data_IF_676407619500
#
_entry.id   IF_676407619500
#
_cell.length_a   1.000
_cell.length_b   1.000
_cell.length_c   1.000
_cell.angle_alpha   90.00
_cell.angle_beta   90.00
_cell.angle_gamma   90.00
#
_symmetry.space_group_name_H-M   'P 1'
#
loop_
_entity.id
_entity.type
_entity.pdbx_description
1 polymer ?
#
# COMPACT_ATOMS: atom_id res chain seq x y z
N UNK A 1 -43.59 6.07 -73.23
CA UNK A 1 -43.10 4.71 -72.04
C UNK A 1 -41.73 5.78 -71.61
N UNK A 2 -41.00 7.07 -72.37
CA UNK A 2 -39.95 7.72 -71.67
C UNK A 2 -40.17 8.65 -70.27
N UNK A 3 -41.25 8.89 -69.86
CA UNK A 3 -41.52 9.51 -68.69
C UNK A 3 -41.64 8.39 -67.54
N UNK A 4 -41.97 7.61 -67.43
CA UNK A 4 -41.48 6.89 -66.38
C UNK A 4 -40.01 6.47 -65.80
N UNK A 5 -39.27 6.11 -67.05
CA UNK A 5 -37.48 5.74 -66.57
C UNK A 5 -37.34 6.87 -66.17
N UNK A 6 -37.34 8.28 -66.59
CA UNK A 6 -36.99 9.56 -65.49
C UNK A 6 -36.93 9.62 -64.24
N UNK A 7 -38.46 9.01 -63.90
CA UNK A 7 -38.78 8.95 -62.47
C UNK A 7 -38.01 8.63 -61.78
N UNK A 8 -38.06 6.70 -62.16
CA UNK A 8 -37.38 5.94 -61.37
C UNK A 8 -35.61 6.26 -61.09
N UNK A 9 -35.02 6.96 -62.05
CA UNK A 9 -34.12 7.22 -61.89
C UNK A 9 -33.57 9.06 -60.74
N UNK A 10 -34.72 9.36 -60.27
CA UNK A 10 -34.19 10.27 -59.31
C UNK A 10 -34.95 9.67 -58.19
N UNK A 11 -35.62 9.02 -57.86
CA UNK A 11 -36.07 7.94 -56.95
C UNK A 11 -34.62 7.53 -56.29
N UNK A 12 -34.09 7.04 -57.40
CA UNK A 12 -32.86 5.97 -57.04
C UNK A 12 -31.99 6.81 -56.36
N UNK A 13 -31.38 8.09 -56.85
CA UNK A 13 -30.41 9.16 -56.45
C UNK A 13 -31.38 9.56 -55.20
N UNK A 14 -32.48 9.93 -54.68
CA UNK A 14 -32.71 10.42 -53.25
C UNK A 14 -32.21 9.32 -52.06
N UNK A 15 -32.70 7.71 -52.37
CA UNK A 15 -32.44 6.91 -51.48
C UNK A 15 -30.97 6.72 -51.29
N UNK A 16 -30.37 6.69 -52.67
CA UNK A 16 -28.56 6.77 -52.24
C UNK A 16 -27.91 7.98 -50.86
N UNK A 17 -28.11 7.04 -49.53
CA UNK A 17 -27.64 7.33 -48.43
C UNK A 17 -26.08 7.68 -48.97
N UNK A 18 -25.77 8.58 -48.48
CA UNK A 18 -24.15 8.80 -48.81
C UNK A 18 -22.92 8.06 -48.30
N UNK A 19 -22.68 7.26 -49.47
CA UNK A 19 -21.73 5.73 -48.65
C UNK A 19 -20.96 6.26 -47.44
N UNK A 20 -21.58 5.74 -46.35
CA UNK A 20 -21.50 6.06 -44.92
C UNK A 20 -20.56 7.11 -44.11
N UNK A 21 -21.05 8.10 -44.32
CA UNK A 21 -20.19 8.89 -43.33
C UNK A 21 -20.09 8.49 -42.32
N UNK A 22 -19.31 8.11 -41.57
CA UNK A 22 -18.75 7.23 -40.60
C UNK A 22 -19.08 8.86 -39.39
N UNK A 23 -19.68 8.26 -38.37
CA UNK A 23 -20.21 9.54 -37.07
C UNK A 23 -18.89 9.41 -36.29
N UNK A 24 -19.56 10.93 -35.56
CA UNK A 24 -18.38 11.46 -34.78
C UNK A 24 -17.80 10.25 -33.72
N UNK A 25 -19.30 9.32 -33.19
CA UNK A 25 -18.93 8.27 -32.19
C UNK A 25 -18.24 7.35 -32.84
N UNK A 26 -18.56 6.93 -34.10
CA UNK A 26 -17.85 5.78 -34.78
C UNK A 26 -15.61 6.25 -34.83
N UNK A 27 -15.48 7.33 -35.47
CA UNK A 27 -14.66 7.63 -35.39
C UNK A 27 -13.65 8.04 -33.85
N UNK A 28 -14.41 8.45 -32.38
CA UNK A 28 -13.92 8.47 -31.53
C UNK A 28 -13.80 7.11 -30.54
N UNK A 29 -14.92 6.20 -31.11
CA UNK A 29 -15.06 5.11 -30.50
C UNK A 29 -13.31 4.37 -31.25
N UNK A 30 -12.82 4.25 -32.54
CA UNK A 30 -11.61 3.91 -33.28
C UNK A 30 -10.39 4.57 -32.73
N UNK A 31 -10.26 5.55 -32.13
CA UNK A 31 -9.38 6.69 -31.71
C UNK A 31 -9.13 6.21 -30.13
N UNK A 32 -10.02 5.59 -29.63
CA UNK A 32 -9.96 5.71 -28.20
C UNK A 32 -9.76 3.54 -28.38
N UNK A 33 -9.80 2.66 -29.71
CA UNK A 33 -9.45 1.76 -29.68
C UNK A 33 -7.79 1.81 -29.84
N UNK A 34 -7.27 2.75 -30.83
CA UNK A 34 -5.88 2.68 -31.11
C UNK A 34 -5.52 3.19 -29.89
N UNK A 35 -5.44 3.68 -29.29
CA UNK A 35 -4.80 4.15 -27.72
C UNK A 35 -4.83 2.67 -26.91
N UNK A 36 -5.87 2.15 -26.96
CA UNK A 36 -5.75 0.66 -26.19
C UNK A 36 -4.81 -0.39 -26.84
N UNK A 37 -4.45 -0.19 -27.78
CA UNK A 37 -3.83 -0.79 -28.90
C UNK A 37 -2.16 -0.06 -28.88
N UNK A 38 -1.85 0.82 -27.85
CA UNK A 38 -0.75 1.52 -27.95
C UNK A 38 -0.35 2.43 -28.74
N UNK A 39 -1.06 2.73 -30.07
CA UNK A 39 -1.00 3.33 -31.03
C UNK A 39 -1.13 4.97 -31.18
N UNK A 40 -0.57 5.65 -30.55
CA UNK A 40 -0.71 7.40 -30.33
C UNK A 40 -0.69 7.83 -31.69
N UNK A 41 -0.29 7.50 -32.59
CA UNK A 41 -0.15 8.27 -33.72
C UNK A 41 -1.58 7.93 -34.59
N UNK A 42 -1.65 7.23 -34.49
CA UNK A 42 -3.17 6.82 -35.25
C UNK A 42 -4.28 7.16 -34.20
N UNK A 43 -4.74 7.56 -33.25
CA UNK A 43 -5.23 7.57 -32.29
C UNK A 43 -5.27 9.15 -32.85
N UNK A 44 -4.28 9.89 -32.65
CA UNK A 44 -4.16 11.38 -32.83
C UNK A 44 -4.87 11.68 -34.33
N UNK A 45 -4.60 11.03 -34.86
CA UNK A 45 -5.49 11.07 -36.58
C UNK A 45 -6.74 10.82 -36.26
N UNK A 46 -7.16 9.89 -35.93
CA UNK A 46 -9.18 9.58 -35.46
C UNK A 46 -9.45 10.47 -34.61
N UNK A 47 -8.80 11.48 -33.52
CA UNK A 47 -9.62 11.74 -32.66
C UNK A 47 -9.39 13.34 -33.42
N UNK A 48 -8.61 13.99 -34.35
CA UNK A 48 -9.06 14.78 -35.51
C UNK A 48 -10.31 14.52 -36.29
N UNK A 49 -10.36 13.95 -36.67
CA UNK A 49 -11.46 13.57 -37.90
C UNK A 49 -12.67 13.77 -36.76
N UNK A 50 -12.50 12.84 -35.99
CA UNK A 50 -13.36 13.00 -34.56
C UNK A 50 -13.96 13.96 -34.28
N UNK A 51 -13.17 14.60 -34.10
CA UNK A 51 -13.29 16.55 -34.25
C UNK A 51 -13.93 17.57 -34.97
N UNK A 52 -13.34 17.35 -35.99
CA UNK A 52 -13.91 17.84 -37.73
C UNK A 52 -15.05 17.39 -38.59
N UNK A 53 -15.61 16.12 -38.13
CA UNK A 53 -16.86 16.23 -38.14
C UNK A 53 -18.29 16.68 -37.46
N UNK A 54 -17.99 16.79 -35.95
CA UNK A 54 -18.82 18.15 -35.59
C UNK A 54 -17.98 18.75 -34.21
N UNK A 55 -17.92 20.01 -34.46
CA UNK A 55 -16.86 20.18 -33.01
C UNK A 55 -17.42 21.13 -32.38
N UNK A 56 -18.76 21.43 -32.49
CA UNK A 56 -20.17 22.00 -31.37
C UNK A 56 -20.05 20.65 -30.70
N UNK A 57 -19.93 19.54 -30.55
CA UNK A 57 -20.39 17.95 -30.12
C UNK A 57 -18.90 18.28 -29.06
N UNK A 58 -20.17 17.68 -27.67
CA UNK A 58 -19.31 17.21 -26.59
C UNK A 58 -18.37 16.46 -26.48
N UNK A 59 -18.66 15.20 -27.56
CA UNK A 59 -17.47 13.98 -27.72
C UNK A 59 -16.25 15.29 -28.31
N UNK A 60 -16.40 15.97 -29.31
CA UNK A 60 -15.47 17.01 -29.94
C UNK A 60 -14.33 17.78 -28.91
N UNK A 61 -15.04 18.13 -27.99
CA UNK A 61 -14.13 18.93 -27.19
C UNK A 61 -13.34 17.68 -26.08
N UNK A 62 -13.69 16.40 -25.90
CA UNK A 62 -13.24 15.48 -25.31
C UNK A 62 -12.00 15.11 -26.02
N UNK A 63 -12.70 14.89 -27.33
CA UNK A 63 -11.14 14.48 -28.73
C UNK A 63 -10.29 15.89 -28.21
N UNK A 64 -10.57 17.20 -28.67
CA UNK A 64 -9.69 17.97 -28.45
C UNK A 64 -8.42 17.98 -27.13
N UNK A 65 -9.17 18.05 -26.17
CA UNK A 65 -8.43 17.57 -24.94
C UNK A 65 -7.25 16.52 -25.30
N UNK A 66 -7.67 15.35 -25.77
CA UNK A 66 -6.90 14.71 -25.79
C UNK A 66 -5.66 14.18 -27.00
N UNK A 67 -6.46 15.18 -28.10
CA UNK A 67 -5.44 15.21 -28.72
C UNK A 67 -4.24 16.35 -28.59
N UNK A 68 -4.28 17.68 -27.65
CA UNK A 68 -3.60 18.34 -26.75
C UNK A 68 -2.51 17.68 -26.07
N UNK A 69 -3.26 16.32 -25.39
CA UNK A 69 -2.57 15.39 -24.38
C UNK A 69 -1.82 14.63 -25.27
N UNK A 70 -1.73 14.01 -26.27
CA UNK A 70 -1.06 13.60 -27.10
C UNK A 70 -0.14 14.26 -28.17
N UNK A 71 -0.14 15.54 -28.41
CA UNK A 71 0.63 15.93 -29.00
C UNK A 71 1.59 16.86 -27.82
N UNK A 72 2.08 16.92 -26.94
CA UNK A 72 2.51 17.36 -25.38
C UNK A 72 3.75 16.01 -25.10
N UNK A 73 3.41 15.11 -26.09
CA UNK A 73 3.62 13.99 -25.32
C UNK A 73 4.72 12.84 -26.31
N UNK A 74 4.63 13.68 -27.83
CA UNK A 74 5.14 13.24 -29.28
C UNK A 74 6.60 13.21 -29.01
N UNK A 75 7.38 14.18 -28.63
CA UNK A 75 8.67 14.19 -28.86
C UNK A 75 9.41 13.30 -29.89
N UNK A 76 8.91 13.83 -31.03
CA UNK A 76 9.27 14.01 -32.36
C UNK A 76 8.52 12.84 -33.04
N UNK A 77 8.50 11.49 -32.27
CA UNK A 77 7.54 10.56 -33.24
C UNK A 77 6.55 9.53 -32.91
N UNK A 78 6.79 9.80 -31.73
CA UNK A 78 5.98 9.62 -30.53
C UNK A 78 6.10 7.55 -30.00
N UNK A 79 7.41 7.23 -30.73
CA UNK A 79 8.07 5.84 -30.62
C UNK A 79 8.11 5.99 -28.61
N UNK A 80 8.44 6.78 -28.09
CA UNK A 80 8.68 6.65 -26.62
C UNK A 80 7.01 6.49 -25.88
N UNK A 81 6.02 7.57 -25.79
CA UNK A 81 5.07 7.25 -26.00
C UNK A 81 4.10 5.92 -26.16
N UNK A 82 4.43 5.56 -27.33
CA UNK A 82 3.84 4.07 -27.69
C UNK A 82 4.19 2.94 -26.99
N UNK A 83 5.61 2.74 -26.54
CA UNK A 83 6.43 2.05 -25.80
C UNK A 83 5.57 2.10 -24.25
N UNK A 84 5.70 3.35 -23.55
CA UNK A 84 5.27 3.80 -22.51
C UNK A 84 3.71 3.32 -22.50
N UNK A 85 2.89 3.13 -23.11
CA UNK A 85 1.65 3.22 -23.40
C UNK A 85 1.38 1.47 -23.06
N UNK A 86 2.09 0.80 -24.19
CA UNK A 86 2.63 -0.38 -24.50
C UNK A 86 2.45 -1.31 -22.90
N UNK A 87 3.71 -1.02 -22.38
CA UNK A 87 4.49 -1.78 -20.78
C UNK A 87 2.83 -1.29 -19.72
N UNK A 88 2.23 -0.38 -20.00
CA UNK A 88 1.02 0.11 -18.77
C UNK A 88 0.05 -0.95 -19.23
N UNK A 89 -0.30 -1.46 -20.16
CA UNK A 89 -1.39 -2.54 -20.64
C UNK A 89 -1.03 -3.71 -20.03
N UNK A 90 0.23 -4.26 -19.86
CA UNK A 90 0.58 -5.23 -18.98
C UNK A 90 0.60 -4.68 -16.89
N UNK A 91 -0.30 -5.50 -16.56
CA UNK A 91 -1.32 -5.30 -15.56
C UNK A 91 -0.20 -5.40 -14.54
N UNK A 92 0.76 -6.07 -14.64
CA UNK A 92 1.61 -6.95 -13.72
C UNK A 92 3.26 -6.93 -14.30
N UNK A 93 4.05 -6.40 -14.69
CA UNK A 93 4.91 -6.65 -15.53
C UNK A 93 5.91 -6.89 -14.64
N UNK A 94 6.97 -8.08 -14.94
CA UNK A 94 7.92 -8.79 -14.11
C UNK A 94 8.67 -8.02 -14.12
N UNK A 95 9.66 -8.43 -13.49
CA UNK A 95 11.22 -7.31 -12.93
C UNK A 95 12.01 -7.37 -14.07
N UNK A 96 12.14 -8.21 -14.66
CA UNK A 96 12.55 -8.41 -16.34
C UNK A 96 12.58 -7.75 -17.27
N UNK A 97 11.14 -7.40 -17.30
CA UNK A 97 10.27 -6.75 -18.26
C UNK A 97 10.60 -5.09 -18.52
N UNK A 98 10.24 -4.95 -16.84
CA UNK A 98 10.86 -3.48 -16.24
C UNK A 98 12.44 -3.04 -16.64
N UNK A 99 13.06 -3.82 -16.21
CA UNK A 99 14.47 -3.85 -16.33
C UNK A 99 14.96 -3.35 -18.24
N UNK A 100 14.02 -4.21 -19.05
CA UNK A 100 14.47 -3.88 -20.18
C UNK A 100 13.83 -2.92 -20.78
N UNK A 101 12.63 -2.66 -20.37
CA UNK A 101 12.07 -1.04 -20.21
C UNK A 101 12.53 -0.08 -20.38
N UNK A 102 13.16 -0.21 -18.70
CA UNK A 102 14.09 1.00 -18.22
C UNK A 102 15.55 1.16 -19.10
N UNK A 103 16.15 0.20 -19.72
CA UNK A 103 16.54 0.72 -20.47
C UNK A 103 16.74 1.15 -21.66
N UNK A 104 15.61 0.61 -22.09
CA UNK A 104 15.03 1.18 -23.67
C UNK A 104 14.66 2.92 -22.85
N UNK A 105 14.17 3.35 -22.30
CA UNK A 105 13.94 4.75 -21.77
C UNK A 105 15.38 5.67 -22.13
N UNK A 106 16.71 4.93 -21.51
CA UNK A 106 17.86 5.73 -21.80
C UNK A 106 17.76 6.06 -23.14
N UNK A 107 17.44 5.63 -24.60
CA UNK A 107 17.19 5.90 -25.73
C UNK A 107 15.94 6.85 -25.83
N UNK A 108 15.11 7.16 -25.22
CA UNK A 108 14.14 8.55 -25.20
C UNK A 108 14.83 9.46 -25.00
N UNK A 109 14.31 10.93 -26.49
CA UNK A 109 14.60 12.15 -26.21
C UNK A 109 14.34 12.95 -24.62
N UNK A 110 15.06 13.76 -24.11
CA UNK A 110 15.00 14.17 -23.13
C UNK A 110 13.17 14.64 -22.97
N UNK A 111 13.00 14.88 -21.80
CA UNK A 111 10.95 15.45 -22.05
C UNK A 111 9.98 14.71 -21.11
N UNK A 112 8.99 15.10 -21.20
CA UNK A 112 7.87 14.96 -20.25
C UNK A 112 7.21 12.97 -20.51
N UNK A 113 7.46 12.04 -21.61
CA UNK A 113 7.21 10.77 -21.44
C UNK A 113 8.24 9.86 -21.12
N UNK A 114 10.10 10.63 -21.62
CA UNK A 114 10.74 9.91 -20.41
C UNK A 114 10.65 10.30 -18.98
N UNK A 115 10.35 11.21 -18.29
CA UNK A 115 10.10 11.76 -16.80
C UNK A 115 8.30 10.58 -16.68
N UNK A 116 8.02 10.54 -16.91
CA UNK A 116 6.64 9.86 -16.92
C UNK A 116 7.14 8.19 -16.97
N UNK A 117 8.07 7.71 -17.87
CA UNK A 117 8.41 5.98 -18.13
C UNK A 117 9.59 5.83 -16.95
N UNK A 118 10.40 6.95 -16.38
CA UNK A 118 10.78 6.68 -15.05
C UNK A 118 10.01 6.59 -13.97
N UNK A 119 9.30 7.72 -13.63
CA UNK A 119 8.17 7.41 -12.56
C UNK A 119 7.47 6.08 -12.58
N UNK A 120 6.72 5.70 -13.88
CA UNK A 120 6.85 4.60 -14.06
C UNK A 120 7.35 3.51 -13.37
N UNK A 121 8.55 3.25 -14.30
CA UNK A 121 9.59 2.21 -13.95
C UNK A 121 9.58 2.02 -12.01
N UNK A 122 10.24 3.09 -11.39
CA UNK A 122 9.86 3.29 -9.36
C UNK A 122 8.88 2.79 -9.09
N UNK A 123 7.62 2.79 -9.94
CA UNK A 123 6.29 2.45 -9.00
C UNK A 123 5.90 1.27 -9.85
N UNK A 124 6.48 0.87 -10.50
CA UNK A 124 6.66 -0.68 -11.03
C UNK A 124 7.01 -1.37 -9.86
N UNK A 125 8.87 -1.12 -9.76
CA UNK A 125 9.56 -1.87 -9.08
C UNK A 125 8.95 -2.35 -7.14
N UNK A 126 8.20 -1.04 -7.15
CA UNK A 126 7.67 -0.86 -5.78
C UNK A 126 6.50 -1.98 -5.94
N UNK A 127 5.49 -2.19 -6.53
CA UNK A 127 4.42 -3.07 -6.94
C UNK A 127 5.29 -4.40 -6.49
N UNK A 128 6.34 -5.08 -6.94
CA UNK A 128 6.94 -6.08 -6.77
C UNK A 128 7.21 -6.59 -5.32
N UNK A 129 7.06 -5.67 -4.38
CA UNK A 129 7.18 -5.89 -3.12
C UNK A 129 8.80 -5.66 -2.80
N UNK A 130 9.16 -6.51 -1.79
CA UNK A 130 10.66 -6.52 -0.64
C UNK A 130 11.96 -7.10 -1.80
N UNK A 131 11.78 -8.13 -2.73
CA UNK A 131 12.54 -8.58 -3.22
C UNK A 131 13.01 -7.50 -4.24
N UNK A 132 12.28 -5.83 -4.60
CA UNK A 132 12.82 -5.49 -5.69
C UNK A 132 12.72 -3.79 -5.36
N UNK A 133 12.96 -4.18 -3.60
CA UNK A 133 12.99 -2.88 -2.96
C UNK A 133 14.43 -1.58 -3.24
N UNK A 134 15.63 -2.51 -3.32
CA UNK A 134 16.81 -1.92 -4.25
C UNK A 134 16.89 -1.23 -5.66
N UNK A 135 15.47 -2.36 -6.65
CA UNK A 135 15.41 -1.69 -7.59
C UNK A 135 14.67 -0.40 -7.84
N UNK A 136 13.49 -0.47 -6.97
CA UNK A 136 12.84 0.49 -6.52
C UNK A 136 13.57 2.31 -6.08
N UNK A 137 14.39 1.86 -5.24
CA UNK A 137 15.07 3.01 -4.52
C UNK A 137 16.44 3.37 -5.78
N UNK A 138 16.81 2.64 -6.94
CA UNK A 138 17.77 3.13 -7.94
C UNK A 138 17.22 3.75 -9.40
N UNK A 139 15.80 2.92 -9.52
CA UNK A 139 15.02 3.45 -9.86
C UNK A 139 14.01 5.16 -9.72
N UNK A 140 13.79 5.40 -8.63
CA UNK A 140 12.92 6.90 -7.97
C UNK A 140 14.85 7.63 -7.93
N UNK A 141 15.92 7.16 -7.85
CA UNK A 141 17.50 7.80 -8.07
C UNK A 141 17.65 8.35 -9.83
N UNK A 142 17.24 7.50 -10.32
CA UNK A 142 17.31 8.31 -11.69
C UNK A 142 16.11 8.47 -12.08
N UNK A 143 14.92 8.99 -11.87
CA UNK A 143 14.13 9.59 -11.85
C UNK A 143 14.42 10.95 -11.24
N UNK A 144 14.58 10.95 -10.44
CA UNK A 144 15.28 12.25 -9.50
C UNK A 144 16.24 12.90 -10.35
N UNK A 145 17.41 12.05 -11.26
CA UNK A 145 17.73 12.35 -11.83
C UNK A 145 17.81 13.10 -13.36
N UNK A 146 16.28 13.28 -13.85
CA UNK A 146 15.98 13.97 -15.15
C UNK A 146 16.25 15.12 -14.93
N UNK A 147 16.27 16.23 -16.19
CA UNK A 147 16.19 17.96 -15.88
C UNK A 147 14.42 17.96 -16.02
N UNK A 148 14.23 19.25 -15.51
CA UNK A 148 13.01 19.72 -15.94
C UNK A 148 12.10 18.91 -14.83
N UNK A 149 12.72 18.44 -13.70
CA UNK A 149 11.55 18.06 -13.14
C UNK A 149 10.59 19.00 -12.25
N UNK A 150 9.26 19.20 -12.45
CA UNK A 150 8.65 19.93 -12.15
C UNK A 150 8.94 19.45 -10.65
N UNK A 151 8.22 21.19 -9.18
CA UNK A 151 8.53 20.40 -7.62
C UNK A 151 7.81 19.40 -7.32
N UNK A 152 6.74 19.08 -7.58
CA UNK A 152 5.85 18.40 -7.54
C UNK A 152 6.07 16.87 -7.63
N UNK A 153 6.58 16.61 -8.99
CA UNK A 153 7.14 15.50 -9.25
C UNK A 153 8.31 14.99 -8.50
N UNK A 154 9.09 16.32 -8.03
CA UNK A 154 10.48 16.09 -7.45
C UNK A 154 10.06 15.73 -5.87
N UNK A 155 8.91 16.31 -5.43
CA UNK A 155 8.60 15.85 -3.46
C UNK A 155 8.24 14.86 -4.26
N UNK A 156 7.34 13.94 -4.80
CA UNK A 156 6.95 12.76 -5.33
C UNK A 156 8.10 11.80 -4.98
N UNK A 157 8.75 11.98 -5.64
CA UNK A 157 10.08 11.00 -6.07
C UNK A 157 10.68 11.13 -4.99
N UNK A 158 11.26 12.06 -4.27
CA UNK A 158 11.98 11.98 -3.25
C UNK A 158 11.45 11.49 -1.73
N UNK A 159 9.54 11.30 -1.47
CA UNK A 159 8.89 10.73 -0.78
C UNK A 159 8.42 9.91 -0.82
N UNK A 160 8.55 8.98 -1.78
CA UNK A 160 8.16 7.54 -2.20
C UNK A 160 10.01 7.05 -1.80
N UNK A 161 11.29 7.62 -2.16
CA UNK A 161 12.42 6.94 -2.26
C UNK A 161 12.56 7.08 -0.69
N UNK A 162 12.28 7.76 0.08
CA UNK A 162 12.32 8.13 1.66
C UNK A 162 11.57 7.04 2.60
N UNK A 163 10.58 6.56 2.15
CA UNK A 163 10.08 5.64 2.44
C UNK A 163 10.41 3.70 2.26
N UNK A 164 11.47 4.24 1.43
CA UNK A 164 12.16 2.82 1.11
C UNK A 164 13.02 2.73 1.81
N UNK A 165 13.64 3.71 2.43
CA UNK A 165 14.83 3.34 3.75
C UNK A 165 14.53 3.16 5.03
N UNK A 166 15.06 2.36 5.39
CA UNK A 166 15.16 1.82 7.09
C UNK A 166 14.55 3.36 8.10
N UNK A 167 15.83 4.31 8.21
CA UNK A 167 15.41 5.57 8.67
C UNK A 167 14.75 6.34 7.86
N UNK A 168 13.64 5.89 6.86
CA UNK A 168 12.08 6.79 6.38
C UNK A 168 12.04 8.30 6.40
N UNK A 169 11.76 8.18 7.95
CA UNK A 169 11.96 9.61 8.57
C UNK A 169 13.01 10.76 8.66
N UNK A 170 14.42 9.90 9.02
CA UNK A 170 15.33 10.70 8.69
C UNK A 170 15.66 11.40 7.57
N UNK A 171 15.48 10.51 6.31
CA UNK A 171 15.56 10.54 4.94
C UNK A 171 14.44 11.51 4.63
N UNK A 172 13.15 11.70 5.22
CA UNK A 172 12.38 12.60 4.70
C UNK A 172 12.48 14.37 5.21
N UNK A 173 13.18 13.88 6.61
CA UNK A 173 13.76 15.32 6.80
C UNK A 173 15.16 16.12 6.42
N UNK A 174 15.67 14.75 5.79
CA UNK A 174 16.74 15.00 4.94
C UNK A 174 16.39 16.21 3.73
N UNK A 175 15.21 15.36 3.10
CA UNK A 175 14.57 15.73 2.08
C UNK A 175 13.87 17.43 1.94
N UNK A 176 14.01 17.49 3.65
CA UNK A 176 12.96 18.92 3.24
C UNK A 176 11.93 18.64 3.47
N UNK A 177 10.65 17.20 3.67
CA UNK A 177 9.39 17.05 4.42
C UNK A 177 9.18 16.59 5.39
N UNK A 178 9.98 17.14 6.41
CA UNK A 178 9.32 17.11 7.47
C UNK A 178 7.59 17.51 8.16
N UNK A 179 7.49 18.28 7.23
CA UNK A 179 5.68 18.76 7.97
C UNK A 179 4.97 17.78 6.68
N UNK A 180 5.64 16.37 5.88
CA UNK A 180 4.56 15.63 5.28
C UNK A 180 3.88 15.06 6.36
N UNK A 181 2.52 14.67 5.60
CA UNK A 181 1.70 13.81 6.19
C UNK A 181 2.20 12.47 6.95
N UNK A 182 3.05 11.86 5.74
CA UNK A 182 3.68 10.57 6.13
C UNK A 182 4.89 10.66 6.88
N UNK A 183 5.82 11.88 7.24
CA UNK A 183 6.74 12.42 8.15
C UNK A 183 5.93 12.22 9.68
N UNK A 184 4.82 12.81 9.38
CA UNK A 184 3.89 12.89 10.98
C UNK A 184 3.18 11.68 11.31
N UNK A 185 3.00 10.87 10.24
CA UNK A 185 2.48 9.25 10.83
C UNK A 185 3.67 8.56 10.99
N UNK A 186 4.72 8.56 10.27
CA UNK A 186 6.25 7.66 10.88
C UNK A 186 6.38 8.49 12.34
N UNK A 187 6.57 9.56 12.37
CA UNK A 187 6.70 9.86 14.03
C UNK A 187 6.08 9.64 15.29
N UNK A 188 4.64 9.47 14.89
CA UNK A 188 3.82 8.94 15.90
C UNK A 188 3.77 7.82 15.60
N UNK A 189 4.22 6.61 14.78
CA UNK A 189 4.58 4.91 14.57
C UNK A 189 5.90 5.03 15.66
N UNK A 190 7.12 6.09 15.28
CA UNK A 190 8.01 5.81 16.16
C UNK A 190 7.88 6.11 17.46
N UNK A 191 6.99 7.29 17.97
CA UNK A 191 6.97 7.61 19.31
C UNK A 191 5.97 7.03 19.82
N UNK A 192 5.13 6.09 19.43
CA UNK A 192 4.42 4.96 19.97
C UNK A 192 5.04 3.45 20.54
N UNK A 193 6.17 3.85 19.32
CA UNK A 193 7.16 2.47 19.69
C UNK A 193 7.61 2.40 21.33
N UNK A 194 8.21 3.84 20.99
CA UNK A 194 9.37 4.50 22.22
C UNK A 194 8.41 4.21 23.86
N UNK A 195 7.44 4.71 23.38
CA UNK A 195 6.33 4.65 24.41
C UNK A 195 6.41 3.26 25.04
N UNK A 196 6.14 2.22 24.03
CA UNK A 196 5.48 0.92 24.26
C UNK A 196 6.41 -0.15 24.74
N UNK A 197 7.80 0.42 24.20
CA UNK A 197 9.34 0.12 24.84
C UNK A 197 9.56 0.62 26.59
N UNK A 198 9.12 1.81 26.62
CA UNK A 198 9.53 2.53 27.88
C UNK A 198 8.22 1.50 29.24
N UNK A 199 7.39 1.74 28.36
CA UNK A 199 5.83 1.03 29.12
C UNK A 199 6.37 -0.27 29.59
N UNK A 200 6.86 -1.58 28.42
CA UNK A 200 7.20 -2.64 29.19
C UNK A 200 8.04 -2.94 29.74
N UNK A 201 9.56 -1.93 29.65
CA UNK A 201 11.04 -2.24 30.67
C UNK A 201 10.06 -1.33 32.07
N UNK A 202 9.41 -0.32 32.32
CA UNK A 202 8.69 -0.31 33.99
C UNK A 202 8.10 -1.01 34.27
N UNK A 203 7.27 -1.91 33.59
CA UNK A 203 6.52 -3.65 33.98
C UNK A 203 7.70 -4.47 34.35
N UNK A 204 8.56 -4.20 33.60
CA UNK A 204 9.69 -5.40 34.12
C UNK A 204 10.39 -4.96 35.00
N UNK A 205 10.68 -3.90 35.32
CA UNK A 205 11.21 -3.26 36.55
C UNK A 205 10.58 -3.25 37.84
N UNK A 206 9.33 -3.01 37.66
CA UNK A 206 8.36 -3.10 39.13
C UNK A 206 8.15 -4.13 39.65
N UNK A 207 7.70 -5.40 38.72
CA UNK A 207 7.73 -7.24 38.95
C UNK A 207 9.28 -7.54 39.17
N UNK A 208 10.40 -6.93 39.31
CA UNK A 208 11.50 -7.07 39.79
C UNK A 208 11.75 -6.70 41.23
N UNK A 209 10.98 -5.24 41.30
CA UNK A 209 11.44 -4.57 42.29
C UNK A 209 10.11 -5.61 43.72
N UNK A 210 9.46 -6.33 42.87
CA UNK A 210 7.98 -6.55 44.15
C UNK A 210 8.49 -7.71 44.39
N UNK A 211 9.60 -8.82 43.47
CA UNK A 211 10.29 -9.69 43.86
C UNK A 211 11.15 -9.81 45.13
N UNK A 212 12.03 -8.62 45.25
CA UNK A 212 13.37 -8.51 45.73
C UNK A 212 12.63 -8.03 46.89
N UNK A 213 11.77 -7.05 47.34
CA UNK A 213 11.00 -6.58 48.47
C UNK A 213 10.36 -7.76 49.33
N UNK A 214 10.63 -8.63 49.32
CA UNK A 214 10.45 -9.76 50.14
C UNK A 214 11.26 -9.68 51.26
N UNK A 215 11.14 -10.11 52.49
CA UNK A 215 12.04 -10.63 53.87
C UNK A 215 11.97 -11.90 53.75
N UNK A 216 13.35 -12.12 53.59
CA UNK A 216 13.69 -13.88 53.53
C UNK A 216 13.00 -14.45 54.94
N UNK A 217 12.21 -15.11 54.70
CA UNK A 217 10.74 -15.67 55.51
C UNK A 217 11.30 -17.32 55.00
N UNK A 218 11.49 -18.28 55.66
CA UNK A 218 11.75 -19.36 54.83
C UNK A 218 11.11 -20.29 54.11
N UNK A 219 11.20 -20.57 52.74
CA UNK A 219 9.89 -21.15 52.34
C UNK A 219 9.11 -22.11 52.85
N UNK A 220 8.15 -22.16 53.26
CA UNK A 220 6.97 -23.37 53.70
C UNK A 220 6.90 -23.99 52.18
N UNK A 221 6.64 -25.09 51.66
CA UNK A 221 6.35 -25.81 50.70
C UNK A 221 5.04 -25.27 50.15
N UNK A 222 4.56 -24.61 48.99
CA UNK A 222 3.62 -24.48 49.51
C UNK A 222 2.78 -25.10 48.04
N UNK A 223 1.71 -25.80 48.40
CA UNK A 223 0.34 -26.64 48.13
C UNK A 223 -0.11 -26.20 46.86
N UNK A 224 0.78 -26.23 45.75
CA UNK A 224 0.66 -24.97 44.49
C UNK A 224 0.10 -25.97 43.57
N UNK A 225 -0.04 -27.27 43.33
CA UNK A 225 -0.79 -28.06 42.61
C UNK A 225 -1.99 -28.82 42.76
N UNK A 226 -2.65 -28.47 43.11
CA UNK A 226 -4.23 -28.49 43.26
C UNK A 226 -4.47 -29.25 41.10
N UNK A 227 -5.35 -30.57 41.30
CA UNK A 227 -5.34 -30.34 39.56
C UNK A 227 -6.47 -29.78 38.97
N UNK A 228 -7.24 -29.16 39.94
CA UNK A 228 -8.16 -28.36 39.51
C UNK A 228 -7.64 -26.63 38.60
N UNK A 229 -6.30 -26.13 39.67
CA UNK A 229 -5.67 -24.90 38.97
C UNK A 229 -4.51 -25.48 37.79
N UNK A 230 -4.08 -26.69 37.70
CA UNK A 230 -3.87 -27.34 36.11
C UNK A 230 -4.63 -27.55 35.37
N UNK A 231 -6.11 -27.57 35.65
CA UNK A 231 -7.09 -27.86 34.40
C UNK A 231 -7.30 -26.52 33.84
N UNK A 232 -7.60 -25.46 34.82
CA UNK A 232 -7.45 -24.23 34.49
C UNK A 232 -6.62 -23.59 33.29
N UNK A 233 -5.14 -23.66 34.09
CA UNK A 233 -4.43 -23.34 33.76
C UNK A 233 -4.19 -23.87 31.97
N UNK A 234 -4.18 -25.18 31.49
CA UNK A 234 -4.05 -26.21 30.12
C UNK A 234 -5.29 -25.62 29.93
N UNK A 235 -6.75 -25.11 29.85
CA UNK A 235 -7.72 -24.43 29.14
C UNK A 235 -7.50 -23.41 28.66
N UNK A 236 -6.90 -22.57 29.97
CA UNK A 236 -6.81 -21.07 29.54
C UNK A 236 -5.23 -20.87 28.42
N UNK A 237 -4.72 -22.16 28.12
CA UNK A 237 -3.20 -21.96 27.23
C UNK A 237 -3.50 -22.73 26.04
N UNK A 238 -4.48 -23.92 26.21
CA UNK A 238 -4.81 -24.90 24.83
C UNK A 238 -5.67 -24.11 23.56
N UNK A 239 -6.91 -23.42 24.24
CA UNK A 239 -8.01 -23.14 24.17
C UNK A 239 -7.84 -22.15 22.43
N UNK A 240 -6.79 -20.95 22.94
CA UNK A 240 -6.24 -19.95 22.15
C UNK A 240 -4.89 -20.27 21.46
N UNK A 241 -4.19 -21.19 21.69
CA UNK A 241 -3.21 -21.89 20.82
C UNK A 241 -4.44 -22.78 19.86
N UNK A 242 -4.84 -23.45 20.04
CA UNK A 242 -5.93 -24.81 19.17
C UNK A 242 -6.52 -23.66 18.08
N UNK A 243 -7.09 -22.44 18.56
CA UNK A 243 -7.89 -21.42 17.47
C UNK A 243 -7.20 -20.85 16.52
N UNK A 244 -5.85 -20.46 17.19
CA UNK A 244 -5.10 -19.46 16.32
C UNK A 244 -4.41 -20.52 15.03
N UNK A 245 -3.74 -21.68 15.93
CA UNK A 245 -3.65 -22.72 14.76
C UNK A 245 -4.67 -23.47 13.60
N UNK A 246 -5.69 -23.11 13.72
CA UNK A 246 -6.27 -23.80 13.26
C UNK A 246 -7.01 -22.87 12.18
N UNK A 247 -7.19 -21.00 12.74
CA UNK A 247 -7.49 -20.41 12.21
C UNK A 247 -6.76 -19.50 11.33
N UNK A 248 -5.36 -19.19 11.53
CA UNK A 248 -4.20 -18.85 10.57
C UNK A 248 -2.63 -19.19 11.43
N UNK A 249 -1.98 -19.78 10.36
CA UNK A 249 -0.89 -20.13 11.19
C UNK A 249 0.64 -18.88 11.51
N UNK A 250 0.25 -18.00 10.58
CA UNK A 250 1.05 -16.54 11.09
C UNK A 250 0.72 -16.35 12.28
N UNK A 251 -0.27 -16.35 13.09
CA UNK A 251 -1.00 -15.71 14.16
C UNK A 251 -0.44 -16.71 15.80
N UNK A 252 0.58 -17.68 15.28
CA UNK A 252 0.75 -18.48 16.29
C UNK A 252 2.07 -18.34 17.15
N UNK A 253 2.66 -16.86 16.93
CA UNK A 253 3.90 -16.72 18.21
C UNK A 253 2.85 -15.74 19.01
N UNK A 254 2.06 -14.85 18.52
CA UNK A 254 1.13 -13.80 19.37
C UNK A 254 0.33 -14.42 20.00
N UNK A 255 -0.24 -15.34 19.64
CA UNK A 255 -1.63 -16.02 20.47
C UNK A 255 -0.46 -17.18 21.92
N UNK A 256 0.74 -17.56 21.41
CA UNK A 256 1.33 -18.01 22.37
C UNK A 256 1.69 -17.32 23.32
N UNK A 257 2.37 -15.88 23.00
CA UNK A 257 2.90 -15.04 24.04
C UNK A 257 1.37 -14.62 24.80
N UNK A 258 0.27 -14.68 24.24
CA UNK A 258 -0.58 -13.92 24.76
C UNK A 258 -0.95 -15.17 25.90
N UNK A 259 -1.07 -16.47 25.48
CA UNK A 259 -1.47 -17.57 26.69
C UNK A 259 -0.31 -17.67 27.78
N UNK A 260 1.01 -17.53 27.21
CA UNK A 260 2.42 -17.37 28.06
C UNK A 260 1.70 -16.54 29.20
N UNK A 261 1.21 -15.47 28.85
CA UNK A 261 1.75 -13.92 29.37
C UNK A 261 0.06 -14.30 30.62
N UNK A 262 -1.13 -14.62 30.06
CA UNK A 262 -2.24 -15.00 30.80
C UNK A 262 -2.08 -15.91 31.66
N UNK A 263 -1.00 -17.02 31.58
CA UNK A 263 -0.96 -18.44 32.73
C UNK A 263 0.22 -17.61 33.59
N UNK A 264 0.94 -17.11 33.23
CA UNK A 264 1.74 -16.03 34.57
C UNK A 264 1.31 -15.35 35.11
N UNK A 265 -0.18 -14.78 34.57
CA UNK A 265 -1.27 -13.82 35.17
C UNK A 265 -1.81 -14.41 36.30
N UNK A 266 -2.25 -15.71 35.77
CA UNK A 266 -3.14 -16.44 36.94
C UNK A 266 -2.23 -16.97 37.86
N UNK A 267 -1.12 -17.49 37.72
CA UNK A 267 -0.02 -18.04 38.49
C UNK A 267 0.25 -16.88 39.81
N UNK A 268 1.09 -15.65 38.90
CA UNK A 268 1.07 -14.74 39.89
C UNK A 268 -0.45 -14.39 40.85
N UNK A 269 -1.61 -14.23 40.05
CA UNK A 269 -2.54 -13.71 41.05
C UNK A 269 -3.17 -14.88 41.89
N UNK A 270 -2.69 -15.66 41.49
CA UNK A 270 -3.31 -16.72 42.64
C UNK A 270 -1.96 -17.08 43.69
N UNK A 271 -0.84 -16.60 43.39
CA UNK A 271 0.40 -16.54 44.25
C UNK A 271 0.32 -15.15 45.16
N UNK A 272 0.17 -14.00 44.94
CA UNK A 272 -0.72 -13.07 45.19
C UNK A 272 -1.95 -12.85 46.28
N UNK A 273 -2.71 -13.71 46.06
CA UNK A 273 -3.51 -14.58 46.87
C UNK A 273 -3.75 -15.21 48.01
N UNK A 274 -2.35 -16.32 47.83
CA UNK A 274 -1.74 -16.40 49.22
C UNK A 274 -0.68 -15.55 49.92
N UNK A 275 -0.29 -14.32 49.62
CA UNK A 275 0.30 -13.08 50.52
C UNK A 275 -0.96 -12.66 51.46
N UNK A 276 -0.15 -12.57 52.35
CA UNK A 276 -0.76 -11.92 53.52
C UNK A 276 -1.11 -10.34 53.52
N UNK A 277 -1.63 -10.13 52.55
CA UNK A 277 -2.24 -8.53 51.95
C UNK A 277 -3.10 -8.50 52.60
N UNK A 278 -3.31 -6.99 52.97
CA UNK A 278 -4.58 -6.28 53.46
C UNK A 278 -5.81 -6.34 52.02
N UNK A 279 -7.15 -6.39 52.42
CA UNK A 279 -7.85 -7.09 51.29
C UNK A 279 -7.95 -5.85 50.33
N UNK A 280 -7.98 -5.03 50.81
CA UNK A 280 -8.16 -3.54 49.96
C UNK A 280 -6.68 -3.63 48.93
N UNK A 281 -5.60 -3.77 48.77
CA UNK A 281 -4.30 -4.10 48.18
C UNK A 281 -4.78 -5.54 47.20
N UNK A 282 -4.77 -6.31 47.25
CA UNK A 282 -5.37 -7.52 46.24
C UNK A 282 -6.32 -7.14 45.21
N UNK A 283 -6.81 -6.30 44.51
CA UNK A 283 -7.47 -6.12 43.38
C UNK A 283 -6.60 -5.16 43.03
N UNK A 284 -6.06 -3.99 43.13
CA UNK A 284 -4.74 -3.58 42.72
C UNK A 284 -4.08 -4.12 41.87
N UNK A 285 -3.16 -5.10 42.79
CA UNK A 285 -2.28 -5.75 42.50
C UNK A 285 -2.37 -6.90 41.27
N UNK A 286 -3.84 -7.75 41.31
CA UNK A 286 -4.12 -8.30 40.22
C UNK A 286 -4.69 -7.18 39.20
N UNK A 287 -5.41 -6.23 39.39
CA UNK A 287 -5.21 -5.46 38.27
C UNK A 287 -4.09 -4.72 37.35
N UNK A 288 -2.81 -4.32 38.49
CA UNK A 288 -1.63 -4.34 37.96
C UNK A 288 -0.83 -5.77 36.59
N UNK A 289 -0.91 -6.58 37.59
CA UNK A 289 -0.74 -7.98 36.45
C UNK A 289 -1.51 -8.40 35.62
N UNK A 290 -2.39 -7.88 35.46
CA UNK A 290 -3.51 -7.57 34.42
C UNK A 290 -2.79 -6.85 32.85
N UNK A 291 -2.57 -5.99 33.42
CA UNK A 291 -2.34 -4.59 32.73
C UNK A 291 -0.38 -4.85 32.44
N UNK A 292 0.10 -5.36 32.83
CA UNK A 292 1.59 -5.88 32.49
C UNK A 292 1.07 -6.81 30.81
N UNK A 293 0.16 -7.80 31.23
CA UNK A 293 0.07 -9.14 30.59
C UNK A 293 -0.67 -8.23 29.19
N UNK A 294 -1.97 -7.97 29.75
CA UNK A 294 -2.05 -6.99 28.29
C UNK A 294 -1.25 -6.40 27.38
N UNK A 295 -0.59 -5.77 27.90
CA UNK A 295 0.84 -4.74 27.81
C UNK A 295 1.78 -6.20 26.59
N UNK A 296 2.49 -6.96 27.47
CA UNK A 296 3.12 -8.11 26.39
C UNK A 296 1.98 -8.48 25.18
N UNK A 297 1.08 -9.11 25.26
CA UNK A 297 0.05 -9.57 25.19
C UNK A 297 0.24 -8.50 23.38
N UNK A 298 0.22 -7.22 23.80
CA UNK A 298 -0.59 -6.02 22.78
C UNK A 298 1.31 -6.09 21.79
N UNK A 299 2.13 -6.22 22.60
CA UNK A 299 3.77 -6.01 22.32
C UNK A 299 3.82 -7.02 20.90
N UNK A 300 3.74 -8.21 21.73
CA UNK A 300 3.62 -9.46 20.76
C UNK A 300 3.11 -9.04 19.43
N UNK A 301 1.83 -8.95 19.88
CA UNK A 301 0.75 -8.96 18.44
C UNK A 301 1.45 -7.86 17.66
N UNK A 302 2.15 -7.10 17.55
CA UNK A 302 2.64 -5.56 16.80
C UNK A 302 4.03 -6.70 16.54
N UNK A 303 4.70 -7.29 17.09
CA UNK A 303 6.07 -7.61 16.43
C UNK A 303 5.83 -8.55 15.44
N UNK A 304 4.50 -9.17 15.07
CA UNK A 304 4.05 -9.85 14.03
C UNK A 304 3.54 -9.44 12.93
N UNK A 305 2.92 -8.39 13.09
CA UNK A 305 2.75 -6.99 11.86
C UNK A 305 0.89 -6.84 11.74
N UNK A 306 0.34 -8.33 12.36
CA UNK A 306 -0.91 -8.65 12.90
C UNK A 306 -1.95 -7.79 13.80
N UNK A 307 -1.32 -6.49 14.34
CA UNK A 307 -2.31 -5.53 15.23
C UNK A 307 -2.97 -4.77 14.10
N UNK A 308 -2.32 -4.25 13.46
CA UNK A 308 -2.31 -3.26 12.13
C UNK A 308 -3.86 -3.87 11.36
N UNK A 309 -4.06 -5.06 11.08
CA UNK A 309 -4.81 -5.99 10.24
C UNK A 309 -5.95 -6.03 10.91
N UNK A 310 -5.78 -6.71 12.53
CA UNK A 310 -7.02 -6.79 13.28
C UNK A 310 -7.56 -5.55 13.59
N UNK A 311 -6.83 -4.32 13.50
CA UNK A 311 -8.00 -3.02 13.85
C UNK A 311 -8.09 -2.01 13.20
N UNK A 312 -7.47 -2.31 11.86
CA UNK A 312 -7.83 -1.56 10.65
C UNK A 312 -9.11 -1.14 10.44
N UNK A 313 -10.47 -2.09 10.73
CA UNK A 313 -11.54 -1.69 10.25
C UNK A 313 -12.42 -0.61 11.55
N UNK A 314 -11.96 -0.37 12.28
CA UNK A 314 -11.91 0.45 13.79
C UNK A 314 -11.48 1.91 13.69
N UNK A 315 -10.77 2.30 12.58
CA UNK A 315 -9.74 3.44 12.31
C UNK A 315 -9.96 3.89 10.79
#
# INVERSE_FOLDING_TARGET
MTRLALGLGIALWLTATPAGAQTLEEWHARAVAAEADADPQTALELYRRARDADPEARLAQRAERRIAWLEARREGDFRPLAALMAIRLERQPSAEVIAAFERAIDGFPPGLVRREARAFCAQAYLRLGPPAEEAAIAAYDRWLAEPDLSPTERERALRARALLKPDGLRSLESAGLEDSAEARHLRMTTWLRVIRIATGSLAALFAFATLRTRPSRRPRPLPLLTPSRLAIAAYLFAVPVVMVWRYDPTFTRAALAVAIAGTLGLTTATAVGGLDLPPRRRPLLALLAFGVQLGVGILALEGSGTFAELFAPWF
#
